data_IF_606420224494
#
_entry.id   IF_606420224494
#
_cell.length_a   1.000
_cell.length_b   1.000
_cell.length_c   1.000
_cell.angle_alpha   90.00
_cell.angle_beta   90.00
_cell.angle_gamma   90.00
#
_symmetry.space_group_name_H-M   'P 1'
#
loop_
_entity.id
_entity.type
_entity.pdbx_description
1 polymer ?
#
# COMPACT_ATOMS: atom_id res chain seq x y z
N UNK A 1 -22.18 -3.87 -1.81
CA UNK A 1 -21.81 -2.50 -1.54
C UNK A 1 -20.35 -1.79 -1.62
N UNK A 2 -20.43 -0.66 -2.84
CA UNK A 2 -19.14 -0.57 -3.17
C UNK A 2 -17.82 -0.25 -1.65
N UNK A 3 -16.99 -0.58 -2.09
CA UNK A 3 -15.49 -0.27 -1.28
C UNK A 3 -14.57 0.49 -1.68
N UNK A 4 -13.77 0.89 -0.84
CA UNK A 4 -12.32 1.47 -1.56
C UNK A 4 -11.64 1.22 -0.93
N UNK A 5 -10.07 1.20 -1.44
CA UNK A 5 -9.09 1.48 -1.09
C UNK A 5 -8.43 2.79 -1.31
N UNK A 6 -7.76 3.35 0.07
CA UNK A 6 -7.02 4.93 0.48
C UNK A 6 -5.59 4.52 0.25
N UNK A 7 -5.05 5.40 -0.84
CA UNK A 7 -4.07 5.64 -1.45
C UNK A 7 -3.29 6.90 -0.55
N UNK A 8 -1.98 7.02 -0.20
CA UNK A 8 -1.36 8.39 0.15
C UNK A 8 -0.58 8.60 -0.88
N UNK A 9 -0.73 9.74 -1.44
CA UNK A 9 0.14 10.55 -1.89
C UNK A 9 1.71 10.42 -2.15
N UNK A 10 2.39 10.07 -2.79
CA UNK A 10 3.71 9.72 -3.31
C UNK A 10 4.20 8.35 -3.34
N UNK A 11 5.24 7.94 -3.16
CA UNK A 11 5.96 6.54 -4.13
C UNK A 11 7.03 5.86 -2.81
N UNK A 12 6.78 4.42 -2.48
CA UNK A 12 7.70 3.81 -2.40
C UNK A 12 8.90 3.39 -2.83
N UNK A 13 9.94 3.62 -3.63
CA UNK A 13 10.60 3.15 -4.74
C UNK A 13 9.35 3.88 -5.55
N UNK A 14 9.06 3.25 -6.08
CA UNK A 14 8.16 3.43 -7.80
C UNK A 14 7.04 2.73 -7.58
N UNK A 15 6.36 2.27 -6.04
CA UNK A 15 5.43 1.74 -5.65
C UNK A 15 4.45 2.84 -5.11
N UNK A 16 3.03 2.25 -5.18
CA UNK A 16 1.93 2.95 -4.46
C UNK A 16 1.73 3.24 -3.24
N UNK A 17 1.31 3.80 -2.46
CA UNK A 17 1.37 3.46 -0.96
C UNK A 17 -0.41 3.35 -0.54
N UNK A 18 -0.71 2.63 -0.04
CA UNK A 18 -2.26 1.73 0.52
C UNK A 18 -1.83 2.42 1.88
N UNK A 19 -3.16 2.34 2.39
CA UNK A 19 -3.55 2.16 3.80
C UNK A 19 -3.68 1.05 4.04
N UNK A 20 -3.14 0.37 5.38
CA UNK A 20 -3.30 -0.76 5.77
C UNK A 20 -4.47 -0.97 6.68
N UNK A 21 -5.38 -2.34 6.46
CA UNK A 21 -6.67 -2.55 6.94
C UNK A 21 -6.07 -1.97 8.74
N UNK A 22 -7.57 -1.55 9.78
CA UNK A 22 -7.12 -1.15 11.49
C UNK A 22 -6.67 -0.75 11.69
N UNK A 23 -5.86 0.80 11.02
CA UNK A 23 -5.01 1.65 11.04
C UNK A 23 -3.61 0.91 11.41
N UNK A 24 -3.30 -0.42 10.71
CA UNK A 24 -1.82 -0.68 10.68
C UNK A 24 -1.19 -0.59 9.74
N UNK A 25 -0.72 1.24 9.60
CA UNK A 25 0.04 1.52 8.63
C UNK A 25 -0.28 1.58 7.45
N UNK A 26 0.86 1.78 6.60
CA UNK A 26 1.00 1.52 5.40
C UNK A 26 1.91 0.52 4.63
N UNK A 27 1.31 0.47 3.37
CA UNK A 27 1.50 -0.77 2.58
C UNK A 27 2.22 -0.34 1.01
N UNK A 28 3.20 -1.21 0.33
CA UNK A 28 3.18 -1.10 -1.10
C UNK A 28 2.65 -2.10 -1.86
N UNK A 29 1.78 -3.35 -0.97
CA UNK A 29 0.94 -4.35 -1.68
C UNK A 29 -0.45 -4.24 -1.13
N UNK A 30 -0.93 -4.16 -2.21
CA UNK A 30 -2.28 -3.38 -2.31
C UNK A 30 -3.72 -4.97 -1.90
N UNK A 31 -2.82 -6.06 -1.77
CA UNK A 31 -3.45 -6.94 -1.11
C UNK A 31 -3.44 -6.77 0.53
N UNK A 32 -2.80 -6.31 1.34
CA UNK A 32 -2.72 -5.97 2.25
C UNK A 32 -3.59 -4.62 2.05
N UNK A 33 -3.96 -4.08 1.93
CA UNK A 33 -4.56 -2.28 2.03
C UNK A 33 -6.31 -3.25 2.68
N UNK A 34 -6.38 -1.91 3.05
CA UNK A 34 -7.83 -1.50 4.06
C UNK A 34 -8.94 -1.69 2.88
N UNK A 35 -10.39 -2.44 3.24
CA UNK A 35 -11.26 -2.07 2.36
C UNK A 35 -11.93 -1.37 2.99
N UNK A 36 -12.39 0.09 2.80
CA UNK A 36 -13.31 1.13 3.81
C UNK A 36 -14.46 0.99 3.02
N UNK A 37 -15.99 1.16 3.70
CA UNK A 37 -17.21 1.76 3.02
C UNK A 37 -16.86 3.30 3.01
N UNK A 38 -18.11 3.77 1.89
CA UNK A 38 -17.56 5.42 1.30
C UNK A 38 -17.54 5.96 2.28
N UNK A 39 -18.43 6.23 3.57
CA UNK A 39 -18.36 7.18 4.67
C UNK A 39 -16.53 7.21 5.44
N UNK A 40 -16.45 5.77 5.59
CA UNK A 40 -14.46 5.62 5.85
C UNK A 40 -13.82 6.33 5.11
N UNK A 41 -14.02 5.85 4.54
CA UNK A 41 -12.90 6.62 2.92
C UNK A 41 -12.98 7.65 2.75
N UNK A 42 -14.46 8.84 2.96
CA UNK A 42 -14.56 10.02 2.88
C UNK A 42 -13.84 10.69 4.19
N UNK A 43 -13.99 10.20 5.28
CA UNK A 43 -13.54 10.52 6.43
C UNK A 43 -12.33 10.66 6.78
N UNK A 44 -11.47 9.69 6.60
CA UNK A 44 -10.06 9.28 6.40
C UNK A 44 -9.56 10.21 5.49
N UNK A 45 -9.84 10.83 3.79
CA UNK A 45 -9.39 11.35 3.09
C UNK A 45 -9.49 13.08 3.39
N UNK A 46 -10.12 13.26 4.40
CA UNK A 46 -10.00 14.57 4.68
C UNK A 46 -8.38 15.06 5.14
N UNK A 47 -7.88 14.05 5.23
CA UNK A 47 -6.56 14.27 5.78
C UNK A 47 -6.01 14.90 4.13
N UNK A 48 -4.98 15.54 4.36
CA UNK A 48 -4.02 16.11 3.53
C UNK A 48 -3.58 15.11 3.01
N UNK A 49 -3.29 14.97 1.47
CA UNK A 49 -2.69 13.77 0.78
C UNK A 49 -3.47 12.59 0.48
N UNK A 50 -4.27 12.13 0.87
CA UNK A 50 -5.09 10.86 0.96
C UNK A 50 -6.30 10.67 -0.10
N UNK A 51 -6.54 9.93 -0.99
CA UNK A 51 -7.52 9.56 -1.85
C UNK A 51 -7.93 8.18 -1.90
N UNK A 52 -9.18 8.27 -1.73
CA UNK A 52 -9.97 6.86 -2.57
C UNK A 52 -10.27 6.42 -3.33
N UNK A 53 -10.23 5.52 -3.73
CA UNK A 53 -10.26 4.34 -4.79
C UNK A 53 -11.29 3.46 -5.05
N UNK A 54 -11.95 2.47 -5.99
CA UNK A 54 -13.37 1.96 -5.51
C UNK A 54 -12.27 0.63 -5.76
N UNK A 55 -12.58 -0.21 -5.11
CA UNK A 55 -11.66 -1.92 -4.60
C UNK A 55 -11.68 -1.88 -6.50
N UNK A 56 -13.45 -1.91 -6.75
CA UNK A 56 -13.35 -2.74 -8.13
C UNK A 56 -12.58 -2.39 -9.27
N UNK A 57 -12.19 -0.92 -9.25
CA UNK A 57 -11.40 -0.53 -10.31
C UNK A 57 -10.15 -0.92 -9.68
N UNK A 58 -9.43 -0.87 -8.91
CA UNK A 58 -8.53 -0.99 -8.79
C UNK A 58 -8.01 -2.31 -9.03
N UNK A 59 -8.65 -3.41 -8.35
CA UNK A 59 -8.65 -4.88 -8.39
C UNK A 59 -9.05 -5.48 -9.77
N UNK A 60 -9.73 -4.67 -10.56
CA UNK A 60 -9.20 -4.71 -12.22
C UNK A 60 -8.24 -3.98 -13.04
N UNK A 61 -7.46 -2.97 -12.18
CA UNK A 61 -6.38 -2.50 -12.60
C UNK A 61 -4.84 -3.41 -12.83
N UNK A 62 -4.99 -3.85 -13.60
CA UNK A 62 -3.28 -4.65 -13.91
C UNK A 62 -2.07 -3.74 -13.37
N UNK A 63 -2.31 -2.18 -13.76
CA UNK A 63 -0.66 -1.61 -13.34
C UNK A 63 -0.96 -1.33 -11.43
N UNK A 64 -2.37 -1.42 -11.01
CA UNK A 64 -2.01 -0.93 -9.62
C UNK A 64 -2.19 -1.87 -8.71
N UNK A 65 -1.43 -3.08 -9.08
CA UNK A 65 -1.91 -4.86 -8.58
C UNK A 65 -0.30 -4.96 -8.21
N UNK A 66 0.23 -4.65 -9.37
CA UNK A 66 1.51 -4.71 -9.43
C UNK A 66 2.32 -4.43 -8.45
N UNK A 67 2.94 -5.25 -7.39
CA UNK A 67 4.08 -5.12 -6.73
C UNK A 67 5.46 -4.93 -7.54
N UNK A 68 6.53 -3.62 -6.91
CA UNK A 68 6.99 -2.94 -7.44
C UNK A 68 8.65 -3.23 -6.02
N UNK A 69 9.37 -3.70 -6.46
CA UNK A 69 10.50 -4.21 -5.87
C UNK A 69 11.82 -4.02 -6.85
N UNK A 70 12.31 -2.21 -6.23
CA UNK A 70 13.47 -2.07 -7.38
C UNK A 70 15.58 -2.20 -7.22
N UNK A 71 14.71 -2.35 -5.47
CA UNK A 71 16.34 -2.81 -4.73
C UNK A 71 16.09 -3.44 -3.54
N UNK A 72 16.99 -4.86 -2.90
CA UNK A 72 16.58 -5.37 -1.59
C UNK A 72 17.91 -5.61 -1.05
N UNK A 73 18.40 -5.38 0.19
CA UNK A 73 19.85 -5.76 0.58
C UNK A 73 19.98 -5.60 1.56
N UNK A 74 20.64 -6.42 2.32
CA UNK A 74 20.75 -6.88 3.77
C UNK A 74 22.19 -6.94 4.25
N UNK A 75 22.36 -6.58 5.42
CA UNK A 75 24.03 -5.94 5.91
C UNK A 75 24.30 -7.50 6.38
N UNK A 76 24.47 -8.32 5.75
CA UNK A 76 25.21 -9.79 5.53
C UNK A 76 26.04 -10.01 7.53
N UNK A 77 26.91 -9.23 7.58
CA UNK A 77 27.36 -9.19 8.85
C UNK A 77 27.02 -9.13 10.27
N UNK A 78 25.66 -8.59 9.86
CA UNK A 78 25.01 -8.34 11.36
C UNK A 78 23.77 -9.12 10.99
N UNK A 79 23.57 -10.16 9.72
CA UNK A 79 22.47 -11.07 10.11
C UNK A 79 22.35 -11.56 11.39
N UNK A 80 21.61 -11.88 12.52
CA UNK A 80 22.13 -12.66 13.63
C UNK A 80 22.76 -14.24 12.91
N UNK A 81 22.73 -14.28 11.86
CA UNK A 81 23.37 -15.39 10.83
C UNK A 81 23.56 -15.27 9.54
N UNK A 82 24.65 -14.89 8.68
CA UNK A 82 25.04 -14.65 7.20
C UNK A 82 25.52 -15.89 6.37
N UNK A 83 25.34 -15.87 4.97
CA UNK A 83 26.33 -16.48 3.97
C UNK A 83 26.62 -15.89 3.15
N UNK A 84 28.67 -15.35 2.73
CA UNK A 84 29.06 -14.11 2.27
C UNK A 84 28.97 -14.11 0.80
N UNK A 85 28.54 -12.65 0.40
CA UNK A 85 28.06 -12.28 -0.82
C UNK A 85 29.40 -12.42 -1.88
#
# INVERSE_FOLDING_TARGET
MKKYYIRRQGYVGNALIWWKANSNGYTVDIREAGKYTEEEAKETCKRYLDTAYECDYIDNLLKAQKLIIDSQYVDSKKELYKNEI
#
